data_IF_595449761417
#
_entry.id   IF_595449761417
#
_cell.length_a   1.000
_cell.length_b   1.000
_cell.length_c   1.000
_cell.angle_alpha   90.00
_cell.angle_beta   90.00
_cell.angle_gamma   90.00
#
_symmetry.space_group_name_H-M   'P 1'
#
loop_
_entity.id
_entity.type
_entity.pdbx_description
1 polymer ?
#
# COMPACT_ATOMS: atom_id res chain seq x y z
N UNK A 1 15.45 -17.10 -17.90
CA UNK A 1 13.79 -16.62 -17.41
C UNK A 1 13.16 -18.51 -16.85
N UNK A 2 13.10 -18.74 -15.87
CA UNK A 2 12.06 -19.73 -15.07
C UNK A 2 10.94 -19.46 -15.46
N UNK A 3 9.93 -20.43 -16.29
CA UNK A 3 8.69 -20.08 -16.02
C UNK A 3 7.97 -21.69 -15.02
N UNK A 4 7.55 -20.95 -14.32
CA UNK A 4 7.34 -22.31 -13.34
C UNK A 4 5.72 -22.33 -12.73
N UNK A 5 4.84 -23.07 -12.05
CA UNK A 5 3.71 -22.99 -11.53
C UNK A 5 4.12 -23.35 -9.80
N UNK A 6 5.37 -24.19 -9.60
CA UNK A 6 6.05 -24.47 -8.62
C UNK A 6 6.34 -23.38 -7.66
N UNK A 7 6.13 -22.61 -6.89
CA UNK A 7 6.16 -21.95 -5.53
C UNK A 7 7.51 -21.82 -5.25
N UNK A 8 7.95 -23.39 -4.65
CA UNK A 8 9.30 -23.02 -4.04
C UNK A 8 10.22 -22.96 -5.20
N UNK A 9 9.92 -23.30 -6.24
CA UNK A 9 10.99 -23.33 -7.42
C UNK A 9 10.92 -21.73 -7.97
N UNK A 10 9.91 -20.89 -7.60
CA UNK A 10 9.70 -19.71 -8.39
C UNK A 10 10.67 -19.02 -7.36
N UNK A 11 10.30 -18.91 -5.90
CA UNK A 11 11.36 -17.83 -5.16
C UNK A 11 12.88 -18.47 -4.86
N UNK A 12 13.05 -19.57 -5.28
CA UNK A 12 14.25 -20.09 -5.27
C UNK A 12 15.36 -19.12 -5.23
N UNK A 13 16.18 -19.02 -4.32
CA UNK A 13 17.26 -17.54 -3.38
C UNK A 13 16.51 -16.02 -4.54
N UNK A 14 15.48 -15.84 -4.58
CA UNK A 14 14.69 -14.53 -4.71
C UNK A 14 14.99 -13.58 -3.80
N UNK A 15 15.73 -12.35 -4.30
CA UNK A 15 15.91 -11.11 -3.68
C UNK A 15 14.74 -10.13 -3.77
N UNK A 16 13.61 -10.09 -4.50
CA UNK A 16 12.72 -9.38 -5.00
C UNK A 16 11.61 -10.26 -5.58
N UNK A 17 10.50 -10.14 -4.70
CA UNK A 17 9.17 -10.89 -4.75
C UNK A 17 7.99 -9.93 -5.28
N UNK A 18 7.38 -9.96 -6.36
CA UNK A 18 5.99 -9.46 -6.74
C UNK A 18 4.63 -10.28 -6.34
N UNK A 19 4.08 -10.06 -5.36
CA UNK A 19 2.87 -11.10 -5.62
C UNK A 19 1.49 -10.58 -5.83
N UNK A 20 1.33 -10.47 -7.30
CA UNK A 20 0.23 -10.00 -8.07
C UNK A 20 -1.03 -10.52 -8.41
N UNK A 21 -0.90 -11.68 -8.05
CA UNK A 21 -2.07 -12.52 -8.53
C UNK A 21 -3.26 -12.68 -7.47
N UNK A 22 -4.40 -12.43 -7.26
CA UNK A 22 -5.61 -12.70 -6.06
C UNK A 22 -6.20 -13.08 -6.97
N UNK A 23 -7.32 -13.69 -6.08
CA UNK A 23 -8.53 -13.73 -6.23
C UNK A 23 -9.59 -12.53 -6.27
N UNK A 24 -9.77 -11.69 -7.24
CA UNK A 24 -10.93 -10.99 -7.61
C UNK A 24 -12.30 -10.95 -6.55
N UNK A 25 -12.76 -10.03 -5.98
CA UNK A 25 -14.23 -10.24 -5.53
C UNK A 25 -14.94 -10.20 -6.85
N UNK A 26 -16.04 -10.91 -6.51
CA UNK A 26 -17.08 -11.53 -7.55
C UNK A 26 -18.40 -10.52 -6.63
N UNK A 27 -19.19 -10.32 -7.57
CA UNK A 27 -20.95 -10.14 -7.40
C UNK A 27 -21.47 -11.39 -6.71
N UNK A 28 -21.98 -10.77 -4.76
CA UNK A 28 -22.84 -11.93 -3.96
C UNK A 28 -21.45 -12.16 -2.96
N UNK A 29 -19.96 -11.67 -3.06
CA UNK A 29 -19.07 -12.66 -2.67
C UNK A 29 -19.04 -11.65 -1.27
N UNK A 30 -18.92 -12.70 0.18
CA UNK A 30 -18.63 -11.52 1.10
C UNK A 30 -17.46 -11.20 1.72
N UNK A 31 -17.19 -10.36 2.41
CA UNK A 31 -15.75 -9.99 2.54
C UNK A 31 -14.79 -11.24 3.22
N UNK A 32 -15.28 -12.12 4.39
CA UNK A 32 -14.86 -13.24 4.58
C UNK A 32 -14.28 -14.22 3.63
N UNK A 33 -15.42 -14.40 2.61
CA UNK A 33 -15.10 -15.76 1.68
C UNK A 33 -13.84 -15.16 0.86
N UNK A 34 -13.81 -13.83 0.20
CA UNK A 34 -12.52 -12.86 -0.12
C UNK A 34 -11.43 -13.52 0.48
N UNK A 35 -11.32 -13.09 1.56
CA UNK A 35 -9.90 -12.76 2.37
C UNK A 35 -9.84 -14.89 2.84
N UNK A 36 -10.63 -15.51 2.57
CA UNK A 36 -10.14 -16.69 3.50
C UNK A 36 -9.76 -17.25 1.62
N UNK A 37 -10.48 -17.51 0.64
CA UNK A 37 -9.59 -17.37 -1.22
C UNK A 37 -8.67 -17.18 -1.24
N UNK A 38 -8.06 -15.33 -0.82
CA UNK A 38 -7.23 -15.49 -0.72
C UNK A 38 -5.94 -15.68 0.02
N UNK A 39 -6.37 -15.97 1.46
CA UNK A 39 -5.85 -16.90 2.57
C UNK A 39 -5.36 -18.01 1.72
N UNK A 40 -5.91 -18.95 0.86
CA UNK A 40 -5.11 -20.17 0.27
C UNK A 40 -4.29 -19.65 -0.83
N UNK A 41 -3.92 -18.65 -1.46
CA UNK A 41 -3.24 -18.15 -2.55
C UNK A 41 -1.76 -17.64 -1.53
N UNK A 42 -1.64 -16.43 -0.35
CA UNK A 42 -1.01 -15.82 0.31
C UNK A 42 -0.21 -16.61 1.09
N UNK A 43 -0.64 -17.34 1.54
CA UNK A 43 -0.43 -18.29 2.92
C UNK A 43 0.40 -19.24 2.21
N UNK A 44 0.43 -20.33 1.30
CA UNK A 44 1.47 -21.32 0.43
C UNK A 44 2.59 -20.21 -0.61
N UNK A 45 2.17 -19.11 -1.09
CA UNK A 45 2.93 -17.85 -0.75
C UNK A 45 4.41 -17.56 0.06
N UNK A 46 3.69 -17.09 1.10
CA UNK A 46 3.89 -16.48 2.27
C UNK A 46 5.43 -18.36 2.67
N UNK A 47 4.92 -19.00 2.89
CA UNK A 47 5.79 -20.68 3.36
C UNK A 47 6.76 -20.63 1.75
N UNK A 48 6.56 -20.84 0.61
CA UNK A 48 7.40 -20.84 0.23
C UNK A 48 8.65 -19.94 -0.31
N UNK A 49 8.20 -18.28 0.13
CA UNK A 49 9.56 -17.22 0.33
C UNK A 49 9.86 -18.07 1.24
N UNK A 50 9.31 -18.29 2.78
CA UNK A 50 10.34 -18.39 4.18
C UNK A 50 11.16 -19.73 3.60
N UNK A 51 10.64 -21.04 3.23
CA UNK A 51 11.98 -21.84 2.69
C UNK A 51 13.09 -21.60 1.95
N UNK A 52 12.64 -20.91 0.85
CA UNK A 52 13.33 -21.00 -0.50
C UNK A 52 14.22 -19.37 -1.07
N UNK A 53 13.53 -18.32 -0.50
CA UNK A 53 13.98 -17.35 -0.78
C UNK A 53 14.96 -16.53 0.35
N UNK A 54 16.06 -15.66 -0.24
CA UNK A 54 17.14 -14.80 0.52
C UNK A 54 16.46 -14.18 1.14
N UNK A 55 17.11 -14.51 2.58
CA UNK A 55 16.49 -13.87 4.36
C UNK A 55 16.28 -12.43 4.00
N UNK A 56 17.01 -11.60 2.85
CA UNK A 56 16.71 -9.92 2.28
C UNK A 56 16.23 -10.08 1.53
N UNK A 57 14.83 -11.15 1.29
CA UNK A 57 14.14 -10.90 0.23
C UNK A 57 13.04 -9.55 0.68
N UNK A 58 12.60 -8.73 -0.88
CA UNK A 58 11.80 -7.73 -0.45
C UNK A 58 10.21 -8.12 -1.32
N UNK A 59 9.82 -8.46 -0.43
CA UNK A 59 8.02 -8.47 -1.13
C UNK A 59 7.33 -7.42 -1.21
N UNK A 60 6.57 -7.19 -2.12
CA UNK A 60 5.83 -6.37 -2.64
C UNK A 60 4.61 -7.27 -2.99
N UNK A 61 3.37 -6.97 -1.98
CA UNK A 61 2.09 -7.73 -2.74
C UNK A 61 1.24 -6.76 -3.18
N UNK A 62 1.18 -6.68 -4.87
CA UNK A 62 -0.29 -6.16 -4.93
C UNK A 62 -1.49 -6.54 -5.06
N UNK A 63 -1.57 -7.84 -4.97
CA UNK A 63 -2.76 -8.09 -5.11
C UNK A 63 -4.02 -8.14 -4.21
N UNK A 64 -4.89 -8.05 -4.67
CA UNK A 64 -5.95 -7.38 -3.45
C UNK A 64 -6.54 -8.38 -2.80
N UNK A 65 -7.55 -7.97 -1.51
CA UNK A 65 -6.70 -7.03 -0.34
C UNK A 65 -5.56 -6.94 0.39
N UNK A 66 -4.46 -6.42 -0.29
CA UNK A 66 -3.31 -6.12 -0.49
C UNK A 66 -2.59 -5.94 0.64
N UNK A 67 -2.89 -5.20 1.63
CA UNK A 67 -2.40 -4.68 3.14
C UNK A 67 -2.66 -6.51 3.76
N UNK A 68 -3.92 -6.81 3.58
CA UNK A 68 -4.37 -8.29 4.31
C UNK A 68 -3.56 -9.52 4.45
N UNK A 69 -3.39 -9.49 2.57
CA UNK A 69 -2.94 -10.16 1.78
C UNK A 69 -1.46 -10.31 1.90
N UNK A 70 -0.72 -9.24 2.35
CA UNK A 70 0.71 -8.86 2.89
C UNK A 70 0.80 -9.48 4.30
N UNK A 71 -0.12 -9.06 5.05
CA UNK A 71 0.06 -9.95 6.42
C UNK A 71 -0.15 -11.72 6.45
N UNK A 72 -0.99 -11.73 5.79
CA UNK A 72 -1.11 -13.36 5.55
C UNK A 72 0.62 -13.98 4.99
N UNK A 73 1.07 -13.45 4.36
CA UNK A 73 2.19 -13.89 3.72
C UNK A 73 3.42 -13.85 4.56
N UNK A 74 3.28 -12.62 5.26
CA UNK A 74 4.19 -12.46 6.21
C UNK A 74 3.93 -13.27 7.54
N UNK A 75 2.95 -13.57 8.01
CA UNK A 75 2.60 -15.25 9.11
C UNK A 75 2.91 -16.02 8.75
N UNK A 76 3.07 -16.23 7.49
CA UNK A 76 3.50 -17.74 6.77
C UNK A 76 4.95 -17.79 6.56
N UNK A 77 5.62 -16.59 6.76
CA UNK A 77 7.06 -16.73 6.80
C UNK A 77 7.45 -16.37 8.05
N UNK A 78 7.78 -16.91 9.22
CA UNK A 78 8.50 -16.74 10.16
C UNK A 78 9.76 -17.08 10.63
N UNK A 79 10.89 -16.87 9.80
CA UNK A 79 11.84 -16.87 9.90
C UNK A 79 12.40 -15.58 8.61
N UNK A 80 11.69 -14.80 8.29
CA UNK A 80 11.68 -13.86 7.59
C UNK A 80 11.33 -12.73 8.21
N UNK A 81 12.80 -11.45 8.14
CA UNK A 81 12.24 -10.16 8.93
C UNK A 81 10.68 -10.10 8.50
N UNK A 82 10.08 -9.29 9.26
CA UNK A 82 8.32 -8.97 8.97
C UNK A 82 8.39 -7.62 7.87
N UNK A 83 9.59 -6.90 8.03
CA UNK A 83 10.02 -5.76 7.29
C UNK A 83 10.15 -6.03 6.18
N UNK A 84 10.56 -7.24 5.68
CA UNK A 84 10.99 -7.60 4.31
C UNK A 84 9.40 -7.61 3.28
N UNK A 85 8.08 -7.28 4.43
CA UNK A 85 6.50 -7.57 3.40
C UNK A 85 5.96 -6.32 3.22
N UNK A 86 5.65 -5.65 2.36
CA UNK A 86 5.22 -4.64 2.49
C UNK A 86 3.68 -4.85 1.19
N UNK A 87 2.65 -3.85 1.37
CA UNK A 87 1.85 -3.57 0.31
C UNK A 87 1.96 -2.64 -0.91
N UNK A 88 1.50 -2.80 -2.02
CA UNK A 88 1.33 -1.09 -2.49
C UNK A 88 -0.09 -0.57 -2.82
N UNK A 89 0.79 0.66 -1.74
CA UNK A 89 -0.34 2.08 -1.94
C UNK A 89 0.46 3.00 -2.95
N UNK A 90 1.52 3.01 -3.19
CA UNK A 90 2.23 3.59 -4.66
C UNK A 90 1.37 3.89 -5.33
N UNK A 91 0.65 3.03 -6.23
CA UNK A 91 -0.34 3.70 -7.27
C UNK A 91 -1.76 4.73 -6.72
N UNK A 92 -1.70 4.68 -5.68
CA UNK A 92 -2.78 5.48 -4.75
C UNK A 92 -2.21 7.04 -4.54
N UNK A 93 -0.72 6.86 -4.29
CA UNK A 93 0.22 7.91 -4.21
C UNK A 93 0.20 8.76 -5.42
N UNK A 94 0.26 7.96 -6.76
CA UNK A 94 0.47 8.51 -7.80
C UNK A 94 -0.27 9.19 -8.74
N UNK A 95 -1.79 8.49 -8.31
CA UNK A 95 -3.05 9.04 -8.77
C UNK A 95 -2.93 10.31 -7.85
N UNK A 96 -2.66 10.79 -6.10
CA UNK A 96 -3.27 11.66 -5.57
C UNK A 96 -2.30 12.54 -6.05
N UNK A 97 -0.70 12.52 -6.59
CA UNK A 97 -0.09 13.29 -7.40
C UNK A 97 -0.56 13.88 -8.35
N UNK A 98 -1.70 13.44 -9.19
CA UNK A 98 -1.82 13.60 -10.61
C UNK A 98 -2.76 14.73 -9.97
N UNK A 99 -3.58 14.34 -9.81
CA UNK A 99 -4.90 15.77 -8.68
C UNK A 99 -4.52 16.57 -8.30
N UNK A 100 -3.34 16.70 -7.29
CA UNK A 100 -2.82 17.61 -6.66
C UNK A 100 -2.15 18.56 -8.04
N UNK A 101 -0.76 18.01 -8.96
CA UNK A 101 -0.93 18.87 -10.80
C UNK A 101 -1.87 19.24 -11.04
N UNK A 102 -2.93 18.37 -11.09
CA UNK A 102 -4.01 19.08 -12.18
C UNK A 102 -4.92 20.27 -11.53
N UNK A 103 -4.72 20.39 -10.29
CA UNK A 103 -5.30 21.31 -9.49
C UNK A 103 -4.59 22.54 -9.56
N UNK A 104 -3.47 22.43 -9.55
CA UNK A 104 -2.28 23.48 -8.94
C UNK A 104 -1.77 23.78 -11.26
N UNK A 105 -2.24 22.85 -12.10
CA UNK A 105 -1.52 23.68 -13.29
C UNK A 105 -0.20 23.47 -13.16
N UNK A 106 0.83 22.42 -12.46
CA UNK A 106 1.73 21.90 -12.56
C UNK A 106 2.35 21.00 -12.88
N UNK A 107 3.38 20.39 -12.71
CA UNK A 107 4.05 18.81 -13.22
C UNK A 107 3.85 18.14 -12.10
N UNK A 108 3.62 16.67 -12.49
CA UNK A 108 3.44 16.22 -11.20
C UNK A 108 5.22 16.12 -10.92
N UNK A 109 6.27 16.37 -10.94
CA UNK A 109 7.53 16.23 -10.50
C UNK A 109 7.89 17.39 -9.68
N UNK A 110 6.62 18.34 -9.92
CA UNK A 110 6.81 19.57 -8.68
C UNK A 110 5.96 19.25 -7.37
N UNK A 111 6.08 18.21 -7.65
CA UNK A 111 4.86 17.19 -6.08
C UNK A 111 5.42 16.96 -5.22
N UNK A 112 5.82 17.22 -4.14
CA UNK A 112 6.60 16.03 -2.74
C UNK A 112 5.99 16.02 -1.79
N UNK A 113 6.09 14.76 -0.80
CA UNK A 113 5.75 14.82 0.56
C UNK A 113 4.28 13.95 0.45
N UNK A 114 3.67 13.47 -1.10
CA UNK A 114 2.85 12.96 -1.00
C UNK A 114 2.65 11.69 0.28
N UNK A 115 1.45 11.48 0.75
CA UNK A 115 1.45 10.91 1.53
C UNK A 115 -0.32 9.78 1.48
N UNK A 116 -0.47 8.68 1.19
CA UNK A 116 -1.30 7.76 1.49
C UNK A 116 -0.91 7.15 2.80
N UNK A 117 -2.28 7.45 3.07
CA UNK A 117 -2.38 6.75 4.37
C UNK A 117 -3.24 5.08 4.98
N UNK A 118 -3.09 4.50 5.68
CA UNK A 118 -4.37 3.44 5.84
C UNK A 118 -4.08 2.12 4.91
N UNK A 119 -5.32 1.58 4.57
CA UNK A 119 -5.43 0.86 3.99
C UNK A 119 -5.60 0.69 2.26
N UNK A 120 -5.22 0.12 1.42
CA UNK A 120 -5.33 0.14 0.26
C UNK A 120 -6.87 0.05 -0.40
N UNK A 121 -8.01 0.85 0.33
CA UNK A 121 -9.45 0.24 0.31
C UNK A 121 -9.75 1.92 -0.21
N UNK A 122 -11.33 1.81 -0.26
CA UNK A 122 -12.07 2.93 -0.06
C UNK A 122 -12.07 4.04 1.42
N UNK A 123 -11.12 3.51 2.21
CA UNK A 123 -11.11 3.88 3.49
C UNK A 123 -9.18 5.06 3.40
N UNK A 124 -8.76 4.50 2.15
CA UNK A 124 -7.50 5.34 2.41
C UNK A 124 -7.75 6.81 2.27
N UNK A 125 -6.20 7.03 2.88
CA UNK A 125 -6.32 8.79 3.06
C UNK A 125 -5.57 9.70 2.49
N UNK A 126 -5.63 10.30 1.39
CA UNK A 126 -4.35 10.90 0.76
C UNK A 126 -4.63 12.13 1.37
N UNK A 127 -3.19 12.53 2.00
CA UNK A 127 -3.00 13.37 2.83
C UNK A 127 -2.28 14.67 1.71
N UNK A 128 -3.55 15.92 1.77
CA UNK A 128 -2.82 17.18 0.99
C UNK A 128 -1.98 18.34 2.40
N UNK A 129 -2.21 18.11 3.25
CA UNK A 129 -2.00 19.24 4.31
C UNK A 129 -0.12 18.74 4.54
N UNK A 130 0.26 17.84 4.27
CA UNK A 130 2.05 17.41 4.58
C UNK A 130 2.41 17.61 2.92
N UNK A 131 1.71 17.40 2.01
CA UNK A 131 1.75 17.07 0.15
C UNK A 131 2.29 18.89 0.27
N UNK A 132 3.66 18.56 -0.58
CA UNK A 132 3.93 20.18 -1.00
C UNK A 132 4.15 20.44 -2.81
N UNK A 133 3.87 21.63 -3.26
CA UNK A 133 4.30 22.06 -4.54
C UNK A 133 4.90 23.10 -4.75
N UNK A 134 6.48 22.55 -5.53
CA UNK A 134 7.30 23.20 -5.63
C UNK A 134 7.87 24.22 -4.53
N UNK A 135 8.07 22.66 -3.39
CA UNK A 135 8.48 23.29 -2.22
C UNK A 135 7.33 24.42 -1.07
N UNK A 136 5.88 24.18 -1.55
CA UNK A 136 4.96 25.22 -0.62
C UNK A 136 4.20 24.25 -0.61
N UNK A 137 3.76 24.39 1.02
CA UNK A 137 2.33 23.53 1.20
C UNK A 137 0.91 23.71 0.36
N UNK A 138 0.55 22.22 0.21
CA UNK A 138 -0.15 22.12 -1.03
C UNK A 138 -1.66 22.60 -0.54
N UNK A 139 -2.04 22.32 0.77
CA UNK A 139 -3.17 22.46 1.48
C UNK A 139 -3.47 24.77 1.37
N UNK A 140 -2.47 24.98 1.95
CA UNK A 140 -2.17 26.24 2.05
C UNK A 140 -2.25 26.98 0.68
N UNK A 141 -1.84 26.36 -0.26
CA UNK A 141 -1.83 27.27 -1.76
C UNK A 141 -3.40 26.88 -2.62
N UNK A 142 -3.79 25.77 -2.19
CA UNK A 142 -4.80 25.53 -3.01
C UNK A 142 -6.18 26.03 -2.26
N UNK A 143 -5.88 25.92 -0.80
CA UNK A 143 -6.82 26.73 0.00
C UNK A 143 -8.67 26.16 -0.58
N UNK A 144 -8.66 25.44 -0.48
CA UNK A 144 -10.35 24.67 -1.37
C UNK A 144 -10.85 22.80 -0.40
N UNK A 145 -11.30 23.67 0.57
CA UNK A 145 -11.94 22.71 1.47
C UNK A 145 -13.11 21.52 0.40
N UNK A 146 -14.10 21.98 0.07
CA UNK A 146 -14.93 21.49 -0.82
C UNK A 146 -14.56 20.40 -1.83
N UNK A 147 -13.12 21.11 -2.38
CA UNK A 147 -12.38 20.29 -3.74
C UNK A 147 -11.47 19.26 -2.87
N UNK A 148 -10.93 19.39 -1.47
CA UNK A 148 -10.17 18.28 -1.14
C UNK A 148 -11.42 17.67 -0.52
N UNK A 149 -12.68 17.61 -0.18
CA UNK A 149 -13.64 16.41 0.74
C UNK A 149 -14.50 15.98 -0.44
N UNK A 150 -14.97 16.90 -1.46
CA UNK A 150 -15.66 16.59 -2.12
C UNK A 150 -15.15 16.25 -3.62
N UNK A 151 -13.88 16.74 -3.88
CA UNK A 151 -13.40 15.84 -4.96
C UNK A 151 -11.80 15.53 -5.11
N UNK A 152 -10.94 15.72 -4.01
CA UNK A 152 -9.75 15.09 -4.00
C UNK A 152 -9.65 13.43 -3.34
N UNK A 153 -10.25 13.79 -2.17
CA UNK A 153 -10.26 12.24 -1.58
C UNK A 153 -11.31 11.26 -2.24
N UNK A 154 -12.52 11.76 -2.79
CA UNK A 154 -13.01 10.50 -2.72
C UNK A 154 -12.34 10.43 -4.29
N UNK A 155 -12.68 10.75 -5.38
CA UNK A 155 -11.75 10.47 -6.61
C UNK A 155 -10.19 9.88 -6.65
N UNK A 156 -9.22 9.61 -5.62
CA UNK A 156 -8.45 8.94 -5.31
C UNK A 156 -9.02 7.32 -4.58
N UNK A 157 -9.63 7.69 -3.84
CA UNK A 157 -10.50 6.45 -2.88
C UNK A 157 -11.17 5.21 -4.18
N UNK A 158 -12.07 6.11 -5.04
CA UNK A 158 -12.65 5.28 -6.15
C UNK A 158 -12.44 5.22 -7.33
N UNK A 159 -10.74 5.95 -7.88
CA UNK A 159 -10.38 5.86 -9.08
C UNK A 159 -9.98 4.15 -9.67
N UNK A 160 -10.06 3.47 -8.54
CA UNK A 160 -9.32 1.66 -9.49
C UNK A 160 -11.34 1.53 -10.25
N UNK A 161 -12.25 1.40 -9.09
CA UNK A 161 -13.91 1.27 -9.57
C UNK A 161 -13.87 1.82 -10.59
N UNK A 162 -14.00 3.46 -11.15
CA UNK A 162 -14.23 4.31 -11.93
C UNK A 162 -13.33 4.16 -13.04
N UNK A 163 -11.90 3.42 -13.52
CA UNK A 163 -11.39 2.83 -14.64
C UNK A 163 -12.06 1.35 -14.59
N UNK A 164 -11.99 0.43 -13.78
CA UNK A 164 -12.89 -1.21 -13.46
C UNK A 164 -14.00 -1.13 -14.95
N UNK A 165 -15.03 -0.02 -14.39
CA UNK A 165 -16.44 0.62 -14.59
C UNK A 165 -16.17 0.68 -16.45
N UNK A 166 -14.99 1.86 -16.58
CA UNK A 166 -14.70 1.90 -17.93
C UNK A 166 -13.90 1.22 -18.56
N UNK A 167 -13.20 0.46 -18.42
CA UNK A 167 -12.36 -0.40 -19.11
C UNK A 167 -12.85 -1.57 -19.13
N UNK A 168 -13.68 -2.19 -18.48
CA UNK A 168 -14.20 -3.77 -18.15
C UNK A 168 -13.16 -4.15 -17.17
N UNK A 169 -12.00 -3.84 -17.41
CA UNK A 169 -10.76 -4.28 -16.53
C UNK A 169 -9.91 -3.46 -15.25
N UNK A 170 -9.02 -3.97 -14.46
CA UNK A 170 -8.29 -3.07 -13.69
C UNK A 170 -7.14 -2.62 -14.72
N UNK A 171 -6.63 -1.62 -13.60
CA UNK A 171 -6.03 -0.78 -14.41
C UNK A 171 -4.19 -1.68 -14.39
N UNK A 172 -4.04 -2.48 -15.55
CA UNK A 172 -2.72 -3.03 -15.32
C UNK A 172 -1.37 -2.34 -15.38
N UNK A 173 -1.45 -1.38 -16.48
CA UNK A 173 -0.35 -0.73 -16.64
C UNK A 173 -0.28 0.30 -15.73
N UNK A 174 -0.68 0.85 -15.09
CA UNK A 174 -0.37 1.71 -14.24
C UNK A 174 0.33 0.85 -12.44
N UNK A 175 -0.64 0.02 -12.11
CA UNK A 175 -0.37 -0.61 -11.53
C UNK A 175 0.95 -1.40 -11.50
N UNK A 176 1.23 -1.92 -12.89
CA UNK A 176 2.50 -2.23 -13.13
C UNK A 176 3.59 -1.22 -12.80
N UNK A 177 3.22 0.27 -13.10
CA UNK A 177 4.84 1.33 -12.97
C UNK A 177 4.42 1.62 -11.70
N UNK A 178 3.48 1.68 -10.63
CA UNK A 178 3.25 2.03 -9.38
C UNK A 178 4.23 0.85 -9.09
N UNK A 179 4.64 -0.43 -8.89
CA UNK A 179 5.05 -1.68 -8.60
C UNK A 179 6.65 -1.62 -8.62
N UNK A 180 6.64 -1.25 -9.93
CA UNK A 180 8.27 -0.65 -10.57
C UNK A 180 8.54 0.61 -9.54
N UNK A 181 7.95 1.52 -9.55
CA UNK A 181 8.35 2.73 -8.96
C UNK A 181 8.77 2.74 -7.28
N UNK A 182 7.56 1.91 -6.70
CA UNK A 182 8.01 1.17 -5.49
C UNK A 182 8.98 0.52 -4.83
N UNK A 183 9.23 -0.67 -5.66
CA UNK A 183 10.86 -1.36 -6.09
C UNK A 183 11.97 -0.63 -6.15
N UNK A 184 12.04 0.53 -7.12
CA UNK A 184 12.74 1.67 -7.59
C UNK A 184 12.99 2.27 -6.06
N UNK A 185 12.23 2.98 -5.48
CA UNK A 185 12.51 3.33 -4.22
C UNK A 185 12.88 2.64 -2.90
N UNK A 186 12.00 1.57 -3.00
CA UNK A 186 12.77 0.30 -1.74
C UNK A 186 14.24 -0.03 -2.03
N UNK A 187 14.59 -0.23 -3.02
CA UNK A 187 15.98 -0.53 -3.05
C UNK A 187 17.38 0.18 -3.46
N UNK A 188 16.83 1.35 -4.19
CA UNK A 188 17.76 2.23 -4.62
C UNK A 188 17.93 3.52 -3.59
N UNK A 189 16.82 3.88 -2.60
CA UNK A 189 16.56 5.10 -1.69
C UNK A 189 15.59 6.10 -2.41
N UNK A 190 15.08 6.92 -1.47
CA UNK A 190 14.25 7.87 -1.54
C UNK A 190 14.69 9.03 -2.00
N UNK A 191 14.06 10.09 -3.05
CA UNK A 191 14.85 11.26 -2.93
C UNK A 191 15.35 11.89 -2.02
N UNK A 192 16.21 13.18 -1.30
CA UNK A 192 16.38 13.67 -0.86
C UNK A 192 15.35 14.92 -0.23
N UNK A 193 14.85 14.64 0.88
CA UNK A 193 13.83 15.85 1.13
C UNK A 193 12.39 15.13 0.41
N UNK A 194 12.18 13.85 0.51
CA UNK A 194 10.93 13.95 -0.09
C UNK A 194 10.85 12.57 0.60
N UNK A 195 9.68 11.34 0.48
CA UNK A 195 8.96 10.35 1.14
C UNK A 195 8.15 9.66 0.01
N UNK A 196 7.84 7.94 0.21
CA UNK A 196 6.91 7.79 -0.28
C UNK A 196 6.09 6.97 0.49
N UNK A 197 4.70 6.47 -0.27
CA UNK A 197 3.67 5.90 0.73
C UNK A 197 4.08 3.91 0.19
N UNK A 198 4.18 3.64 1.89
CA UNK A 198 4.65 2.27 1.85
C UNK A 198 3.88 1.85 2.65
N UNK A 199 2.96 0.76 2.39
CA UNK A 199 2.27 -0.33 3.49
C UNK A 199 3.02 -1.16 4.41
N UNK A 200 3.29 -0.80 5.43
CA UNK A 200 4.13 -1.82 6.34
C UNK A 200 3.97 -2.12 7.63
N UNK A 201 4.44 -2.80 8.31
CA UNK A 201 3.88 -3.39 9.22
C UNK A 201 4.18 -2.27 10.43
N UNK A 202 2.87 -2.12 11.20
CA UNK A 202 2.80 -1.31 12.08
C UNK A 202 3.72 -1.14 13.17
N UNK A 203 4.38 -0.15 13.54
CA UNK A 203 5.17 0.00 14.53
C UNK A 203 3.91 0.65 16.66
N UNK A 204 3.11 0.99 15.31
CA UNK A 204 2.09 1.90 16.79
C UNK A 204 2.58 3.32 16.04
N UNK A 205 3.19 3.61 15.66
CA UNK A 205 3.61 5.49 15.19
C UNK A 205 1.97 5.93 14.43
N UNK A 206 1.76 7.18 15.06
CA UNK A 206 0.56 7.41 14.21
C UNK A 206 -0.82 7.14 15.28
N UNK A 207 -0.63 6.31 15.78
CA UNK A 207 -1.31 5.41 16.56
C UNK A 207 -2.17 4.36 15.80
N UNK A 208 -1.66 3.84 14.75
CA UNK A 208 -1.89 2.74 13.75
C UNK A 208 -1.47 1.53 15.02
N UNK A 209 -2.39 0.69 14.99
CA UNK A 209 -2.13 -0.09 16.41
C UNK A 209 -1.56 -1.27 15.65
N UNK A 210 -0.38 -1.65 16.52
CA UNK A 210 0.57 -2.82 16.11
C UNK A 210 0.25 -4.05 15.45
N UNK A 211 0.15 -5.59 14.59
CA UNK A 211 -0.29 -6.26 14.37
C UNK A 211 -1.31 -5.79 13.06
N UNK A 212 -0.90 -5.11 12.46
CA UNK A 212 -1.64 -4.58 10.63
C UNK A 212 -0.63 -4.14 10.09
N UNK A 213 -0.62 -4.28 8.83
CA UNK A 213 0.20 -3.98 7.67
C UNK A 213 -0.28 -2.51 7.09
N UNK A 214 0.01 -1.32 7.08
CA UNK A 214 -1.26 0.36 7.06
C UNK A 214 0.25 0.94 6.65
N UNK A 215 -0.36 1.75 5.36
CA UNK A 215 0.69 3.19 4.93
C UNK A 215 0.66 3.79 5.76
N UNK A 216 1.62 4.20 5.23
CA UNK A 216 2.69 5.73 6.27
C UNK A 216 3.59 6.39 5.07
N UNK A 217 4.08 7.52 5.04
CA UNK A 217 4.96 8.05 4.62
C UNK A 217 6.36 7.70 5.09
N UNK A 218 6.99 6.93 3.91
CA UNK A 218 8.58 6.44 4.41
C UNK A 218 9.41 7.33 3.58
N UNK A 219 10.73 7.28 4.13
CA UNK A 219 12.03 7.29 3.47
C UNK A 219 12.76 6.12 3.87
N UNK A 220 13.80 5.80 2.24
CA UNK A 220 14.20 4.63 2.14
C UNK A 220 15.74 4.92 2.00
N UNK A 221 16.81 3.99 2.92
CA UNK A 221 18.36 4.83 2.35
C UNK A 221 18.95 3.03 2.53
N UNK A 222 19.91 2.93 1.55
CA UNK A 222 20.22 1.43 1.71
C UNK A 222 19.74 0.28 2.22
N UNK A 223 18.28 0.24 1.28
CA UNK A 223 17.48 -0.93 1.17
C UNK A 223 16.58 -1.42 2.27
N UNK A 224 16.65 -0.18 3.46
CA UNK A 224 15.89 -0.04 4.80
C UNK A 224 14.93 1.16 4.37
N UNK A 225 14.03 1.01 4.90
CA UNK A 225 12.77 2.16 5.55
C UNK A 225 12.37 2.36 6.52
N UNK A 226 11.70 3.63 6.76
CA UNK A 226 12.03 4.37 8.06
C UNK A 226 10.61 5.05 7.93
N UNK A 227 9.89 5.23 8.54
CA UNK A 227 8.73 5.73 9.07
C UNK A 227 8.60 6.97 8.92
N UNK A 228 8.63 8.60 8.02
CA UNK A 228 8.94 9.95 8.82
C UNK A 228 8.08 9.89 10.05
N UNK A 229 8.51 10.67 11.30
CA UNK A 229 8.15 10.88 12.03
C UNK A 229 7.81 12.47 13.12
N UNK A 230 6.81 12.80 13.37
CA UNK A 230 6.87 13.70 13.63
C UNK A 230 5.91 14.96 12.47
N UNK A 231 5.07 14.39 11.99
CA UNK A 231 3.57 15.09 11.21
C UNK A 231 2.98 15.58 11.92
N UNK A 232 2.48 16.62 12.13
CA UNK A 232 1.53 17.11 12.82
C UNK A 232 0.20 17.09 12.13
N UNK A 233 -0.55 15.80 13.06
CA UNK A 233 -1.60 15.72 12.19
C UNK A 233 -3.12 16.62 12.89
N UNK A 234 -3.46 17.44 12.02
CA UNK A 234 -4.82 18.01 12.56
C UNK A 234 -6.13 16.39 12.59
N UNK A 235 -6.76 17.05 13.39
CA UNK A 235 -8.40 16.29 13.91
C UNK A 235 -8.75 15.44 12.37
N UNK A 236 -8.75 15.95 11.14
CA UNK A 236 -9.60 15.85 10.12
C UNK A 236 -8.72 15.04 9.80
N UNK A 237 -7.23 14.80 9.81
CA UNK A 237 -6.57 13.70 9.16
C UNK A 237 -6.28 12.69 10.08
N UNK A 238 -6.30 12.70 11.44
CA UNK A 238 -6.60 11.48 12.47
C UNK A 238 -7.67 10.85 12.29
N UNK A 239 -9.02 11.43 12.43
CA UNK A 239 -10.37 10.71 12.23
C UNK A 239 -10.13 9.75 10.69
N UNK A 240 -9.66 10.36 9.72
CA UNK A 240 -9.24 9.58 8.35
C UNK A 240 -8.53 8.32 8.95
N UNK A 241 -7.27 8.49 9.43
CA UNK A 241 -6.24 7.64 9.78
C UNK A 241 -7.29 6.50 10.65
N UNK A 242 -7.63 6.70 11.79
CA UNK A 242 -8.48 6.14 12.33
C UNK A 242 -9.51 4.89 11.68
N UNK A 243 -10.62 5.85 10.72
CA UNK A 243 -11.15 5.03 10.09
C UNK A 243 -10.56 4.03 9.25
N UNK A 244 -9.23 4.52 8.38
CA UNK A 244 -9.06 3.31 7.66
C UNK A 244 -8.03 2.23 8.62
N UNK A 245 -7.46 2.45 9.59
CA UNK A 245 -6.29 1.55 10.43
C UNK A 245 -7.38 0.56 11.42
N UNK A 246 -8.95 1.16 11.83
CA UNK A 246 -10.07 0.51 12.26
C UNK A 246 -10.30 -0.86 11.17
N UNK A 247 -10.79 -0.19 9.86
CA UNK A 247 -10.79 -1.21 8.72
C UNK A 247 -9.58 -2.32 8.96
N UNK A 248 -8.60 -2.48 8.71
CA UNK A 248 -7.68 -2.97 8.65
C UNK A 248 -8.01 -3.93 10.17
N UNK A 249 -7.92 -3.39 10.93
CA UNK A 249 -7.89 -4.33 12.28
C UNK A 249 -8.90 -5.25 12.31
N UNK A 250 -10.64 -4.89 11.84
CA UNK A 250 -11.44 -5.87 11.55
C UNK A 250 -11.31 -7.08 10.45
N UNK A 251 -10.06 -6.76 9.37
CA UNK A 251 -9.17 -7.97 8.62
C UNK A 251 -8.71 -8.91 9.34
N UNK A 252 -8.05 -8.03 9.57
CA UNK A 252 -6.84 -9.03 10.49
C UNK A 252 -7.46 -9.95 11.76
N UNK A 253 -8.49 -9.23 12.36
CA UNK A 253 -9.56 -10.19 13.36
C UNK A 253 -10.04 -11.41 12.22
N UNK A 254 -10.36 -10.83 11.31
CA UNK A 254 -11.34 -11.93 10.16
C UNK A 254 -10.12 -13.17 9.89
N UNK A 255 -9.30 -12.75 9.03
CA UNK A 255 -8.44 -13.83 9.27
C UNK A 255 -7.69 -14.73 9.66
N UNK A 256 -7.39 -13.73 11.55
CA UNK A 256 -7.18 -14.82 12.28
C UNK A 256 -8.58 -15.82 13.37
N UNK A 257 -9.42 -15.23 12.57
CA UNK A 257 -10.66 -16.18 13.06
C UNK A 257 -11.03 -17.41 12.27
N UNK A 258 -9.89 -17.02 10.72
CA UNK A 258 -10.15 -18.31 9.69
C UNK A 258 -8.78 -18.89 10.13
N UNK A 259 -7.82 -18.82 10.68
CA UNK A 259 -6.45 -19.36 11.18
C UNK A 259 -5.31 -19.43 9.88
N UNK A 260 -5.72 -18.19 9.49
CA UNK A 260 -5.01 -17.93 8.40
C UNK A 260 -3.88 -17.31 8.79
N UNK A 261 -3.89 -16.57 9.68
CA UNK A 261 -2.36 -15.77 10.70
C UNK A 261 -2.60 -16.37 11.94
N UNK A 262 -1.39 -16.28 13.04
CA UNK A 262 -1.45 -16.56 14.20
C UNK A 262 -2.00 -15.86 15.35
#
# INVERSE_FOLDING_TARGET
MVKTDDANVAFGDADYGLLVGAMPRRDGMERADLLEANGGIFGPQGKAINDNASRDVKVLVVGNPANTNALIAQSAAPDIDPKQFTAMTRLDHNRAMTQVAQKTDTSINDITNMTIWGNHSATQYPDLFHTKVKGQNAAEMINDQEWLEGDFIPTVQKRGAAIIKARGSSSAASAANAAIDHMHDWALGTPEGDWVSMAIPSDGSYGAPEGIITSFPCTVSNGEYSIVQGLDLNEFSQGKIDASTSELVAERDTVAGLGLIA
#
